data_IF_204459696283
#
_entry.id   IF_204459696283
#
_cell.length_a   1.000
_cell.length_b   1.000
_cell.length_c   1.000
_cell.angle_alpha   90.00
_cell.angle_beta   90.00
_cell.angle_gamma   90.00
#
_symmetry.space_group_name_H-M   'P 1'
#
loop_
_entity.id
_entity.type
_entity.pdbx_description
1 polymer ?
#
# COMPACT_ATOMS: atom_id res chain seq x y z
N UNK A 1 29.54 36.83 -19.16
CA UNK A 1 28.76 35.32 -18.73
C UNK A 1 28.41 34.51 -19.94
N UNK A 2 28.31 33.52 -20.03
CA UNK A 2 27.77 32.52 -20.72
C UNK A 2 26.19 32.82 -20.81
N UNK A 3 25.31 32.95 -21.66
CA UNK A 3 23.85 32.15 -21.91
C UNK A 3 23.62 31.23 -21.73
N UNK A 4 23.07 30.83 -20.93
CA UNK A 4 23.04 29.51 -20.38
C UNK A 4 21.72 29.26 -21.52
N UNK A 5 21.96 28.33 -22.11
CA UNK A 5 21.76 27.74 -23.78
C UNK A 5 20.66 26.85 -22.95
N UNK A 6 19.13 27.20 -23.12
CA UNK A 6 17.91 26.41 -22.97
C UNK A 6 17.55 25.67 -24.20
N UNK A 7 17.07 24.00 -23.81
CA UNK A 7 16.92 23.43 -24.26
C UNK A 7 15.62 22.45 -23.94
N UNK A 8 15.06 21.64 -25.55
CA UNK A 8 13.96 21.06 -24.66
C UNK A 8 14.49 19.42 -24.52
N UNK A 9 13.49 18.79 -23.73
CA UNK A 9 14.55 17.46 -23.20
C UNK A 9 13.05 16.53 -22.62
N UNK A 10 12.88 15.18 -22.97
CA UNK A 10 12.43 14.02 -22.61
C UNK A 10 12.86 13.36 -21.33
N UNK A 11 12.07 13.55 -20.38
CA UNK A 11 12.65 12.25 -19.08
C UNK A 11 11.83 11.59 -18.86
N UNK A 12 11.98 10.32 -18.71
CA UNK A 12 11.89 9.35 -18.26
C UNK A 12 12.14 8.41 -17.03
N UNK A 13 11.00 9.02 -15.96
CA UNK A 13 11.59 8.28 -14.56
C UNK A 13 10.80 7.08 -14.38
N UNK A 14 11.49 6.64 -13.63
CA UNK A 14 10.98 5.19 -12.90
C UNK A 14 11.19 5.24 -11.47
N UNK A 15 9.92 4.37 -10.89
CA UNK A 15 9.38 4.54 -9.51
C UNK A 15 9.12 3.06 -9.00
N UNK A 16 9.55 2.82 -7.54
CA UNK A 16 8.58 1.51 -7.51
C UNK A 16 7.45 1.13 -7.31
N UNK A 17 6.30 0.35 -7.51
CA UNK A 17 5.35 0.27 -7.16
C UNK A 17 5.08 0.69 -6.01
N UNK A 18 5.75 0.26 -5.17
CA UNK A 18 5.57 1.04 -3.40
C UNK A 18 4.97 2.56 -3.45
N UNK A 19 6.40 3.04 -4.25
CA UNK A 19 6.37 4.47 -4.06
C UNK A 19 4.70 4.68 -5.01
N UNK A 20 4.61 4.71 -6.10
CA UNK A 20 3.37 4.40 -6.67
C UNK A 20 1.80 4.70 -6.36
N UNK A 21 1.78 3.77 -4.59
CA UNK A 21 0.98 3.98 -4.08
C UNK A 21 0.59 5.11 -3.34
N UNK A 22 1.31 6.01 -3.03
CA UNK A 22 1.58 7.52 -2.95
C UNK A 22 1.34 8.16 -4.08
N UNK A 23 1.11 8.20 -5.31
CA UNK A 23 1.50 8.61 -6.78
C UNK A 23 1.17 9.55 -6.65
N UNK A 24 0.18 10.41 -5.76
CA UNK A 24 0.51 12.47 -5.61
C UNK A 24 1.73 12.81 -5.61
N UNK A 25 2.58 12.15 -4.02
CA UNK A 25 3.49 12.62 -3.65
C UNK A 25 4.82 12.01 -4.43
N UNK A 26 5.10 11.16 -5.29
CA UNK A 26 5.47 10.80 -6.52
C UNK A 26 5.76 11.63 -7.67
N UNK A 27 4.05 12.00 -8.01
CA UNK A 27 4.48 13.70 -9.08
C UNK A 27 4.65 14.70 -8.55
N UNK A 28 4.43 15.22 -7.00
CA UNK A 28 4.92 16.52 -6.49
C UNK A 28 6.65 16.19 -6.60
N UNK A 29 7.03 15.07 -6.28
CA UNK A 29 8.21 15.29 -5.89
C UNK A 29 9.06 14.94 -7.19
N UNK A 30 8.61 14.39 -8.53
CA UNK A 30 9.43 14.94 -10.10
C UNK A 30 8.94 16.30 -9.85
N UNK A 31 8.39 16.68 -9.75
CA UNK A 31 8.09 18.71 -9.89
C UNK A 31 9.16 19.34 -8.82
N UNK A 32 9.44 18.97 -8.11
CA UNK A 32 10.11 19.51 -7.19
C UNK A 32 11.89 19.13 -7.43
N UNK A 33 12.14 18.10 -8.48
CA UNK A 33 13.33 17.76 -8.65
C UNK A 33 13.43 18.77 -10.32
N UNK A 34 12.56 18.99 -11.17
CA UNK A 34 12.49 19.95 -12.19
C UNK A 34 12.54 20.96 -11.83
N UNK A 35 11.59 21.63 -10.73
CA UNK A 35 12.08 23.26 -10.32
C UNK A 35 13.20 23.45 -9.65
N UNK A 36 13.44 22.32 -8.94
CA UNK A 36 15.32 22.63 -8.66
C UNK A 36 16.33 22.79 -9.76
N UNK A 37 15.98 22.24 -11.07
CA UNK A 37 16.75 21.78 -12.03
C UNK A 37 16.50 23.66 -12.70
N UNK A 38 15.55 24.55 -11.96
CA UNK A 38 15.57 25.61 -13.35
C UNK A 38 14.05 24.89 -14.57
N UNK A 39 14.25 23.89 -13.93
CA UNK A 39 13.18 23.26 -15.44
C UNK A 39 11.86 23.75 -15.78
N UNK A 40 11.16 24.36 -16.96
CA UNK A 40 9.96 24.18 -17.15
C UNK A 40 9.24 22.76 -17.53
N UNK A 41 8.52 22.54 -16.49
CA UNK A 41 7.50 21.58 -16.79
C UNK A 41 6.46 21.96 -18.20
N UNK A 42 6.94 21.11 -19.65
CA UNK A 42 5.80 21.50 -20.92
C UNK A 42 4.69 20.00 -20.65
N UNK A 43 4.98 18.95 -20.47
CA UNK A 43 3.84 17.88 -20.53
C UNK A 43 4.45 16.58 -19.43
N UNK A 44 3.28 15.94 -19.10
CA UNK A 44 3.81 14.70 -18.53
C UNK A 44 2.87 13.96 -18.27
N UNK A 45 3.32 12.49 -18.56
CA UNK A 45 2.00 11.27 -18.42
C UNK A 45 2.71 10.53 -18.06
N UNK A 46 1.64 9.06 -17.17
CA UNK A 46 1.73 7.60 -16.92
C UNK A 46 2.08 7.51 -17.92
N UNK A 47 3.27 6.90 -18.64
CA UNK A 47 3.45 6.07 -19.50
C UNK A 47 3.16 4.41 -19.89
N UNK A 48 3.80 3.77 -18.47
CA UNK A 48 3.26 2.29 -18.61
C UNK A 48 3.55 2.05 -16.40
N UNK A 49 2.88 0.88 -16.47
CA UNK A 49 3.14 0.28 -15.31
C UNK A 49 3.62 -1.15 -15.51
N UNK A 50 4.47 -1.21 -15.57
CA UNK A 50 4.76 -3.03 -15.68
C UNK A 50 6.38 -3.27 -15.06
N UNK A 51 5.96 -4.84 -15.34
CA UNK A 51 7.12 -5.81 -14.94
C UNK A 51 8.48 -5.06 -15.55
N UNK A 52 9.83 -4.76 -14.64
CA UNK A 52 11.00 -4.64 -15.32
C UNK A 52 11.57 -5.98 -15.71
N UNK A 53 12.47 -5.58 -17.12
CA UNK A 53 13.42 -6.68 -17.48
C UNK A 53 14.00 -7.38 -16.72
N UNK A 54 14.65 -6.29 -15.77
CA UNK A 54 15.96 -7.16 -14.55
C UNK A 54 15.26 -5.95 -13.05
N UNK A 55 15.90 -7.13 -12.28
CA UNK A 55 15.05 -6.31 -10.46
C UNK A 55 16.24 -5.20 -10.67
N UNK A 56 15.36 -4.48 -9.86
CA UNK A 56 16.26 -3.15 -9.91
C UNK A 56 15.94 -2.80 -8.46
N UNK A 57 16.91 -2.90 -7.60
CA UNK A 57 17.10 -2.41 -5.60
C UNK A 57 15.59 -3.09 -5.39
N UNK A 58 15.56 -4.37 -6.15
CA UNK A 58 14.54 -5.56 -5.24
C UNK A 58 13.67 -5.59 -5.77
N UNK A 59 13.11 -4.81 -6.84
CA UNK A 59 12.12 -4.39 -7.05
C UNK A 59 11.71 -5.14 -8.97
N UNK A 60 10.70 -5.53 -8.62
CA UNK A 60 10.55 -6.39 -10.10
C UNK A 60 9.51 -5.48 -10.92
N UNK A 61 8.52 -4.67 -10.41
CA UNK A 61 7.50 -4.19 -11.16
C UNK A 61 8.07 -2.33 -10.97
N UNK A 62 7.90 -1.83 -11.74
CA UNK A 62 7.76 -0.02 -11.56
C UNK A 62 6.72 0.56 -12.43
N UNK A 63 6.70 1.70 -12.32
CA UNK A 63 5.47 2.77 -12.78
C UNK A 63 6.87 3.81 -13.77
N UNK A 64 6.22 3.83 -15.00
CA UNK A 64 7.08 4.91 -15.68
C UNK A 64 6.27 6.57 -16.00
N UNK A 65 7.23 7.11 -15.68
CA UNK A 65 6.61 8.73 -16.00
C UNK A 65 7.03 9.24 -16.98
N UNK A 66 6.63 9.49 -18.02
CA UNK A 66 7.62 10.49 -19.24
C UNK A 66 6.56 11.77 -18.82
N UNK A 67 8.22 12.76 -18.93
CA UNK A 67 7.93 13.99 -18.57
C UNK A 67 8.67 15.06 -20.08
N UNK A 68 8.04 16.19 -20.60
CA UNK A 68 8.83 17.15 -21.38
C UNK A 68 9.09 18.35 -21.09
N UNK A 69 10.33 18.76 -20.81
CA UNK A 69 10.18 20.45 -20.04
C UNK A 69 11.51 20.98 -20.81
N UNK A 70 11.40 22.13 -20.56
CA UNK A 70 12.84 23.22 -20.94
C UNK A 70 13.48 23.26 -19.83
N UNK A 71 15.05 23.39 -20.02
CA UNK A 71 16.02 23.78 -19.41
C UNK A 71 17.18 24.07 -19.67
N UNK A 72 18.03 24.68 -18.66
CA UNK A 72 19.26 24.88 -19.40
C UNK A 72 19.75 23.84 -19.06
N UNK A 73 20.92 23.40 -20.11
CA UNK A 73 21.47 22.45 -20.69
C UNK A 73 22.65 21.74 -19.25
N UNK A 74 23.18 22.98 -18.61
CA UNK A 74 24.03 22.79 -17.56
C UNK A 74 23.70 22.42 -16.22
N UNK A 75 21.68 22.22 -15.96
CA UNK A 75 21.09 21.96 -14.92
C UNK A 75 21.01 20.53 -15.42
N UNK A 76 21.07 19.87 -16.13
CA UNK A 76 20.89 18.24 -16.28
C UNK A 76 21.63 17.27 -15.21
N UNK A 77 22.99 17.41 -15.44
CA UNK A 77 23.61 16.72 -14.54
C UNK A 77 23.61 17.27 -13.35
N UNK A 78 22.92 17.95 -12.65
CA UNK A 78 22.59 18.01 -11.59
C UNK A 78 21.26 17.44 -11.40
N UNK A 79 19.89 18.19 -12.33
CA UNK A 79 18.58 16.93 -11.79
C UNK A 79 18.99 15.41 -12.10
N UNK A 80 20.18 14.67 -12.71
CA UNK A 80 20.17 13.50 -12.86
C UNK A 80 20.78 13.34 -11.55
N UNK A 81 21.89 13.94 -11.06
CA UNK A 81 22.52 13.38 -9.42
C UNK A 81 21.19 13.60 -8.35
N UNK A 82 20.54 14.63 -8.42
CA UNK A 82 19.40 14.90 -7.69
C UNK A 82 18.60 13.36 -7.84
N UNK A 83 18.16 12.86 -9.10
CA UNK A 83 17.09 11.80 -9.46
C UNK A 83 18.44 10.64 -8.77
N UNK A 84 19.62 10.60 -8.81
CA UNK A 84 20.11 9.58 -8.05
C UNK A 84 20.30 9.27 -6.65
N UNK A 85 20.17 10.55 -5.83
CA UNK A 85 20.63 10.67 -4.60
C UNK A 85 19.21 10.38 -4.06
N UNK A 86 17.77 10.74 -5.19
CA UNK A 86 16.54 10.39 -4.46
C UNK A 86 16.10 9.08 -3.85
N UNK A 87 15.41 8.57 -2.49
CA UNK A 87 14.88 7.38 -2.68
C UNK A 87 13.92 6.83 -3.26
N UNK A 88 12.85 7.84 -3.59
CA UNK A 88 11.52 7.70 -4.39
C UNK A 88 11.38 7.32 -5.57
N UNK A 89 13.10 7.71 -6.65
CA UNK A 89 12.89 7.27 -7.89
C UNK A 89 13.76 6.10 -7.87
N UNK A 90 13.78 4.84 -8.86
CA UNK A 90 14.80 4.24 -9.06
C UNK A 90 15.57 4.44 -10.40
N UNK A 91 15.41 5.01 -11.37
CA UNK A 91 16.28 5.68 -12.02
C UNK A 91 15.50 6.55 -13.05
N UNK A 92 16.00 7.53 -13.89
CA UNK A 92 15.65 8.21 -14.81
C UNK A 92 16.35 8.38 -16.04
N UNK A 93 16.12 8.22 -17.14
CA UNK A 93 16.77 8.23 -18.37
C UNK A 93 16.13 9.68 -19.01
N UNK A 94 17.29 11.01 -19.00
CA UNK A 94 17.65 12.30 -19.81
C UNK A 94 17.97 12.51 -21.07
N UNK A 95 17.04 12.62 -22.02
CA UNK A 95 17.15 13.12 -23.37
C UNK A 95 17.35 14.19 -23.80
N UNK A 96 18.10 14.95 -25.03
CA UNK A 96 17.52 16.05 -25.94
C UNK A 96 16.72 15.92 -26.91
N UNK A 97 15.39 16.43 -26.61
CA UNK A 97 13.82 16.57 -27.22
C UNK A 97 13.73 17.37 -28.72
N UNK A 98 14.90 18.03 -29.29
CA UNK A 98 15.43 19.02 -30.20
C UNK A 98 14.68 18.32 -31.86
N UNK A 99 14.07 17.42 -31.64
CA UNK A 99 13.37 16.70 -32.89
C UNK A 99 11.70 17.56 -32.85
N UNK A 100 11.36 17.47 -31.27
CA UNK A 100 9.89 17.49 -31.26
C UNK A 100 9.55 18.96 -30.89
N UNK A 101 8.27 19.64 -31.41
CA UNK A 101 7.71 20.88 -31.21
C UNK A 101 7.29 20.77 -30.45
N UNK A 102 6.87 22.06 -30.02
CA UNK A 102 6.30 22.69 -28.69
C UNK A 102 4.73 21.82 -28.33
N UNK A 103 4.14 22.12 -29.61
CA UNK A 103 2.99 21.40 -29.68
C UNK A 103 3.06 19.66 -29.77
N UNK A 104 3.83 18.99 -30.41
CA UNK A 104 3.73 17.76 -30.31
C UNK A 104 4.21 17.19 -28.40
N UNK A 105 4.87 18.10 -28.40
CA UNK A 105 5.18 17.98 -26.68
C UNK A 105 4.08 17.78 -25.79
N UNK A 106 3.28 19.09 -26.13
CA UNK A 106 2.31 18.98 -25.53
C UNK A 106 0.95 18.23 -25.54
N UNK A 107 0.65 17.41 -26.90
CA UNK A 107 -0.20 16.89 -27.28
C UNK A 107 0.05 15.02 -26.18
N UNK A 108 1.29 15.05 -25.95
CA UNK A 108 1.77 13.92 -24.47
C UNK A 108 1.16 14.43 -23.09
N UNK A 109 0.74 15.67 -23.07
CA UNK A 109 0.33 16.24 -21.61
C UNK A 109 -1.22 15.63 -21.25
N UNK A 110 -0.94 14.83 -20.11
CA UNK A 110 -1.86 14.06 -19.29
C UNK A 110 -1.50 14.36 -18.08
N UNK A 111 -1.83 15.39 -17.32
CA UNK A 111 -1.52 16.25 -16.17
C UNK A 111 -3.20 16.34 -15.44
N UNK A 112 -3.93 16.23 -15.94
CA UNK A 112 -5.55 15.81 -15.40
C UNK A 112 -6.06 14.53 -15.07
N UNK A 113 -5.52 13.80 -16.28
CA UNK A 113 -5.59 11.78 -15.68
C UNK A 113 -4.76 11.94 -14.53
N UNK A 114 -3.23 12.32 -14.44
CA UNK A 114 -2.77 12.16 -13.52
C UNK A 114 -3.04 12.37 -11.99
N UNK A 115 -3.77 13.52 -11.82
CA UNK A 115 -4.55 13.83 -10.89
C UNK A 115 -5.75 13.19 -10.48
N UNK A 116 -6.49 12.63 -11.49
CA UNK A 116 -7.59 11.58 -10.86
C UNK A 116 -7.09 10.28 -10.73
N UNK A 117 -6.05 9.86 -11.71
CA UNK A 117 -5.21 8.68 -10.88
C UNK A 117 -5.40 8.44 -9.36
N UNK A 118 -4.20 9.84 -9.25
CA UNK A 118 -3.77 10.25 -7.85
C UNK A 118 -5.29 9.80 -6.45
N UNK A 119 -5.87 10.90 -7.45
CA UNK A 119 -7.72 10.58 -6.43
C UNK A 119 -7.88 8.95 -6.08
N UNK A 120 -7.75 8.80 -7.05
CA UNK A 120 -8.29 7.10 -7.24
C UNK A 120 -7.27 6.04 -6.34
N UNK A 121 -6.35 6.60 -6.45
CA UNK A 121 -5.62 5.43 -5.67
C UNK A 121 -5.39 6.01 -4.38
N UNK A 122 -5.16 7.27 -3.68
CA UNK A 122 -6.17 7.64 -2.62
C UNK A 122 -7.23 6.67 -1.71
N UNK A 123 -8.42 7.12 -2.65
CA UNK A 123 -9.58 6.14 -2.41
C UNK A 123 -9.46 4.93 -2.27
N UNK A 124 -8.55 4.17 -2.76
CA UNK A 124 -8.64 2.91 -2.70
C UNK A 124 -8.00 2.41 -1.26
N UNK A 125 -6.23 3.17 -1.86
CA UNK A 125 -5.38 3.22 -0.30
C UNK A 125 -6.74 3.54 1.55
N UNK A 126 -7.58 3.96 1.48
CA UNK A 126 -8.21 4.54 2.52
C UNK A 126 -9.30 3.83 2.62
N UNK A 127 -9.73 3.56 1.74
CA UNK A 127 -10.73 2.12 1.83
C UNK A 127 -10.16 0.99 2.50
N UNK A 128 -8.98 0.41 2.40
CA UNK A 128 -7.66 -0.42 2.37
C UNK A 128 -7.68 -0.56 3.59
N UNK A 129 -7.00 0.55 3.96
CA UNK A 129 -7.05 1.12 5.45
C UNK A 129 -7.95 0.78 6.40
N UNK A 130 -9.02 1.24 6.24
CA UNK A 130 -10.52 1.43 7.14
C UNK A 130 -11.02 -0.38 7.31
N UNK A 131 -10.88 -0.78 6.22
CA UNK A 131 -11.06 -2.77 6.10
C UNK A 131 -9.98 -3.71 7.06
N UNK A 132 -8.99 -3.02 6.77
CA UNK A 132 -7.76 -3.45 7.60
C UNK A 132 -8.69 -3.54 8.90
N UNK A 133 -8.25 -1.83 9.36
CA UNK A 133 -9.06 -1.20 10.75
C UNK A 133 -9.58 -2.34 11.27
N UNK A 134 -10.63 -2.27 10.78
CA UNK A 134 -11.96 -3.22 10.87
C UNK A 134 -11.61 -4.41 10.77
N UNK A 135 -11.08 -5.41 10.54
CA UNK A 135 -10.44 -6.85 10.99
C UNK A 135 -10.08 -6.92 12.28
N UNK A 136 -8.91 -5.62 12.36
CA UNK A 136 -7.90 -5.52 13.34
C UNK A 136 -8.91 -5.41 14.93
N UNK A 137 -10.32 -4.88 14.73
CA UNK A 137 -10.94 -4.59 15.91
C UNK A 137 -11.74 -5.36 15.58
N UNK A 138 -12.31 -6.31 14.72
CA UNK A 138 -13.07 -7.78 15.47
C UNK A 138 -12.05 -8.88 15.81
N UNK A 139 -10.99 -9.20 15.17
CA UNK A 139 -9.74 -9.91 15.59
C UNK A 139 -9.66 -9.67 16.89
N UNK A 140 -9.43 -8.31 17.47
CA UNK A 140 -9.27 -8.20 19.02
C UNK A 140 -10.31 -8.49 19.86
N UNK A 141 -11.72 -8.27 19.61
CA UNK A 141 -13.08 -8.12 19.81
C UNK A 141 -12.62 -9.97 20.33
N UNK A 142 -12.79 -10.58 19.69
CA UNK A 142 -13.06 -12.18 19.10
C UNK A 142 -11.90 -12.48 20.70
N UNK A 143 -10.54 -11.95 20.54
CA UNK A 143 -9.57 -12.52 21.71
C UNK A 143 -9.98 -12.30 22.85
N UNK A 144 -10.59 -10.84 23.60
CA UNK A 144 -11.10 -10.42 24.30
C UNK A 144 -11.81 -10.63 24.88
N UNK A 145 -13.22 -11.44 24.18
CA UNK A 145 -14.28 -12.72 24.27
C UNK A 145 -13.65 -13.87 24.79
N UNK A 146 -12.89 -14.37 23.69
CA UNK A 146 -12.32 -15.43 24.13
C UNK A 146 -11.70 -15.59 25.54
N UNK A 147 -10.89 -14.39 25.94
CA UNK A 147 -10.25 -14.58 27.15
C UNK A 147 -10.82 -14.34 28.41
N UNK A 148 -12.25 -13.70 28.37
CA UNK A 148 -13.34 -13.50 29.16
C UNK A 148 -13.74 -14.74 29.74
N UNK A 149 -14.55 -15.56 28.77
CA UNK A 149 -14.97 -16.89 28.91
C UNK A 149 -14.34 -18.02 29.51
N UNK A 150 -13.00 -18.09 29.41
CA UNK A 150 -11.67 -18.77 29.86
C UNK A 150 -11.90 -18.22 31.09
N UNK A 151 -11.72 -17.22 31.51
CA UNK A 151 -11.78 -16.67 33.45
C UNK A 151 -12.97 -16.90 34.02
N UNK A 152 -14.19 -16.76 33.02
CA UNK A 152 -15.17 -17.09 34.01
C UNK A 152 -15.55 -18.40 33.96
N UNK A 153 -14.62 -19.84 32.98
CA UNK A 153 -15.07 -21.50 33.47
C UNK A 153 -13.63 -21.33 34.00
N UNK A 154 -12.93 -20.78 34.73
CA UNK A 154 -11.70 -20.88 35.44
C UNK A 154 -12.50 -20.48 37.52
N UNK A 155 -13.70 -19.52 37.61
CA UNK A 155 -14.23 -18.90 38.42
C UNK A 155 -15.15 -19.32 39.12
N UNK A 156 -15.97 -20.35 38.23
CA UNK A 156 -17.14 -21.84 39.54
C UNK A 156 -16.23 -22.71 40.45
N UNK A 157 -16.82 -22.18 41.20
CA UNK A 157 -16.67 -23.12 42.82
C UNK A 157 -16.85 -23.96 42.35
N UNK A 158 -16.04 -25.56 42.63
CA UNK A 158 -16.32 -27.15 42.87
C UNK A 158 -16.82 -26.45 44.39
N UNK A 159 -18.61 -26.71 44.01
CA UNK A 159 -18.87 -26.72 45.32
C UNK A 159 -20.35 -27.87 44.77
N UNK A 160 -19.88 -29.16 45.29
CA UNK A 160 -20.84 -30.01 45.44
C UNK A 160 -19.95 -31.45 45.63
N UNK A 161 -19.38 -31.61 46.23
CA UNK A 161 -19.01 -33.01 47.16
C UNK A 161 -18.97 -32.93 48.23
N UNK A 162 -19.75 -33.19 49.49
CA UNK A 162 -19.85 -33.37 50.60
C UNK A 162 -21.59 -32.95 51.20
N UNK A 163 -21.57 -34.60 51.53
CA UNK A 163 -22.86 -34.97 52.29
C UNK A 163 -23.55 -36.41 51.23
N UNK A 164 -23.20 -37.55 51.78
CA UNK A 164 -23.96 -37.85 53.23
C UNK A 164 -23.27 -39.33 53.15
N UNK A 165 -22.46 -39.84 54.57
CA UNK A 165 -22.45 -41.22 55.05
C UNK A 165 -23.10 -40.84 56.07
N UNK A 166 -24.59 -41.77 56.27
CA UNK A 166 -24.77 -42.23 57.58
C UNK A 166 -26.27 -43.34 57.14
N UNK A 167 -25.76 -44.26 57.61
CA UNK A 167 -26.41 -45.41 58.22
C UNK A 167 -28.37 -45.20 58.12
N UNK A 168 -28.82 -46.42 58.43
CA UNK A 168 -28.95 -47.50 58.90
C UNK A 168 -29.92 -48.98 57.99
N UNK A 169 -29.46 -49.62 57.93
CA UNK A 169 -30.21 -51.09 58.37
C UNK A 169 -31.97 -51.02 57.92
N UNK A 170 -32.49 -51.98 57.77
CA UNK A 170 -33.10 -53.22 57.62
C UNK A 170 -34.25 -53.06 56.98
N UNK A 171 -34.27 -54.07 56.85
CA UNK A 171 -35.86 -55.02 56.21
C UNK A 171 -36.22 -55.60 54.86
N UNK A 172 -35.81 -56.81 55.16
CA UNK A 172 -36.90 -57.81 54.69
C UNK A 172 -37.78 -57.24 53.02
N UNK A 173 -37.70 -58.41 52.60
CA UNK A 173 -38.55 -59.63 51.64
C UNK A 173 -39.20 -59.08 50.65
N UNK A 174 -38.89 -59.77 49.38
CA UNK A 174 -39.40 -60.84 49.03
C UNK A 174 -41.08 -60.00 47.99
N UNK A 175 -40.99 -60.13 46.64
CA UNK A 175 -41.82 -61.46 45.59
C UNK A 175 -41.51 -60.81 44.09
N UNK A 176 -41.57 -61.90 42.91
CA UNK A 176 -42.19 -62.13 42.07
C UNK A 176 -42.88 -61.65 41.30
N UNK A 177 -42.07 -61.27 40.12
CA UNK A 177 -43.16 -62.46 38.97
C UNK A 177 -43.32 -61.23 38.06
N UNK A 178 -43.04 -61.58 36.23
CA UNK A 178 -43.74 -62.14 35.47
C UNK A 178 -43.98 -60.51 34.62
N UNK A 179 -43.34 -60.76 33.64
CA UNK A 179 -43.95 -61.25 32.36
C UNK A 179 -44.53 -60.04 31.47
N UNK A 180 -44.12 -59.97 30.37
CA UNK A 180 -44.25 -60.56 28.99
C UNK A 180 -44.86 -59.89 27.60
N UNK A 181 -44.51 -59.21 26.64
CA UNK A 181 -44.81 -59.32 25.81
C UNK A 181 -45.68 -57.54 25.06
N UNK A 182 -44.98 -56.85 24.77
CA UNK A 182 -45.65 -57.21 22.90
C UNK A 182 -44.59 -55.99 22.14
#
# INVERSE_FOLDING_TARGET
MAESRISAYEAMFVASQSEAADFSGLIDHINTLLERAGAELVAMQKWDERRLAFEIDKQRRAVFILTYFRAPTESIARLERDVRISERLLRALVVRADHLTEEEMLAFDAREELKTEAKLRAERAAKEAEAEQSKVQVLSAEEAARAKAEQQAADEPEAADRADEHGDQDGSEEVEASAEKA
#
